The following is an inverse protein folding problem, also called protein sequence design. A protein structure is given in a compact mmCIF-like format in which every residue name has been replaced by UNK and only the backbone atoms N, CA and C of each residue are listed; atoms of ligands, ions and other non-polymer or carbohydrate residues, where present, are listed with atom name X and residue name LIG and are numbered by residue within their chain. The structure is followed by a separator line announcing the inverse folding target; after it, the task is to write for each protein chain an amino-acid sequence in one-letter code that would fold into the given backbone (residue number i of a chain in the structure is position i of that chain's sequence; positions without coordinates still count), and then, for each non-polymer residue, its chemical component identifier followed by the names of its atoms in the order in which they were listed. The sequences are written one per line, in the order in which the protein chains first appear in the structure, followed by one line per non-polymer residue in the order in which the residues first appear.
data_IF_242591384554
#
_entry.id   IF_242591384554
#
_cell.length_a   1.000
_cell.length_b   1.000
_cell.length_c   1.000
_cell.angle_alpha   90.00
_cell.angle_beta   90.00
_cell.angle_gamma   90.00
#
_symmetry.space_group_name_H-M   'P 1'
#
loop_
_entity.id
_entity.type
_entity.pdbx_description
1 polymer ?
#
# COMPACT_ATOMS: atom_id res chain seq x y z
N UNK A 1 19.75 9.65 12.41
CA UNK A 1 19.48 8.25 12.68
C UNK A 1 17.87 7.64 12.62
N UNK A 2 17.66 8.10 13.78
CA UNK A 2 16.31 7.59 14.39
C UNK A 2 14.73 7.88 13.85
N UNK A 3 14.79 9.42 12.87
CA UNK A 3 13.53 9.77 12.15
C UNK A 3 13.59 9.31 10.73
N UNK A 4 15.00 8.97 10.40
CA UNK A 4 14.70 8.02 8.91
C UNK A 4 14.27 6.67 9.35
N UNK A 5 14.88 6.01 10.18
CA UNK A 5 14.16 4.21 10.36
C UNK A 5 12.48 4.53 10.77
N UNK A 6 11.95 5.40 11.28
CA UNK A 6 10.82 5.88 11.89
C UNK A 6 9.96 5.82 10.43
N UNK A 7 10.64 6.91 9.51
CA UNK A 7 9.88 7.22 8.18
C UNK A 7 10.01 5.79 6.98
N UNK A 8 10.63 4.65 7.84
CA UNK A 8 10.96 4.05 6.47
C UNK A 8 9.91 2.66 7.44
N UNK A 9 10.23 2.62 8.32
CA UNK A 9 9.09 1.38 9.18
C UNK A 9 7.65 1.90 8.94
N UNK A 10 6.90 3.40 8.97
CA UNK A 10 5.92 3.98 8.34
C UNK A 10 5.97 3.40 6.91
N UNK A 11 6.53 3.48 6.16
CA UNK A 11 6.32 3.30 4.79
C UNK A 11 6.32 1.39 4.67
N UNK A 12 6.77 0.67 5.52
CA UNK A 12 6.66 -0.34 5.55
C UNK A 12 5.46 -0.88 6.24
N UNK A 13 4.55 -0.51 7.14
CA UNK A 13 3.39 -0.75 7.66
C UNK A 13 2.22 -0.28 6.52
N UNK A 14 2.45 0.58 6.21
CA UNK A 14 1.60 1.33 4.89
C UNK A 14 1.57 0.45 3.81
N UNK A 15 2.53 -0.07 3.38
CA UNK A 15 2.63 -0.90 2.27
C UNK A 15 3.05 -2.55 2.79
N UNK A 16 2.55 -2.65 3.56
CA UNK A 16 2.16 -3.89 3.97
C UNK A 16 0.63 -4.21 3.76
N UNK A 17 0.22 -2.96 4.92
CA UNK A 17 -1.84 -3.03 4.69
C UNK A 17 -2.43 -2.74 3.70
N UNK A 18 -1.79 -2.50 2.56
CA UNK A 18 -2.28 -1.79 1.32
C UNK A 18 -2.45 -2.82 0.64
N UNK A 19 -1.41 -4.00 0.16
CA UNK A 19 -1.60 -4.99 -0.66
C UNK A 19 -2.53 -6.37 -0.22
N UNK A 20 -1.77 -6.40 1.52
CA UNK A 20 -2.76 -7.56 2.02
C UNK A 20 -4.23 -7.12 2.07
N UNK A 21 -4.52 -5.97 2.24
CA UNK A 21 -5.84 -5.60 1.82
C UNK A 21 -7.06 -6.13 0.51
N UNK A 22 -5.94 -5.41 -0.43
CA UNK A 22 -6.39 -5.48 -1.78
C UNK A 22 -6.59 -7.55 -2.57
N UNK A 23 -5.25 -7.94 -1.90
CA UNK A 23 -5.20 -9.68 -2.06
C UNK A 23 -6.53 -10.67 -1.36
N UNK A 24 -6.39 -9.93 -0.15
CA UNK A 24 -7.98 -10.40 0.49
C UNK A 24 -9.47 -9.85 -0.06
N UNK A 25 -9.43 -9.05 -0.64
CA UNK A 25 -10.63 -8.70 -1.07
C UNK A 25 -10.72 -9.08 -2.75
N UNK A 26 -9.58 -9.46 -3.57
CA UNK A 26 -9.43 -10.12 -4.92
C UNK A 26 -9.68 -11.39 -5.02
N UNK A 27 -8.85 -12.04 -4.16
CA UNK A 27 -9.04 -13.73 -3.99
C UNK A 27 -10.53 -14.35 -4.11
N UNK A 28 -10.71 -14.76 -5.15
CA UNK A 28 -11.89 -15.43 -5.44
C UNK A 28 -12.60 -16.71 -4.26
N UNK A 29 -13.46 -16.05 -3.82
CA UNK A 29 -14.40 -16.90 -2.68
C UNK A 29 -13.70 -16.39 -0.99
N UNK A 30 -12.64 -14.83 -0.89
CA UNK A 30 -12.38 -14.32 0.52
C UNK A 30 -13.54 -14.04 1.08
N UNK A 31 -14.62 -13.44 0.38
CA UNK A 31 -15.83 -12.67 1.03
C UNK A 31 -16.43 -13.92 1.79
N UNK A 32 -16.82 -14.91 1.41
CA UNK A 32 -17.61 -16.38 1.74
C UNK A 32 -16.60 -16.62 3.03
N UNK A 33 -15.46 -16.10 3.29
CA UNK A 33 -14.44 -17.20 4.12
C UNK A 33 -13.95 -16.66 4.35
N UNK A 34 -13.50 -15.33 4.82
CA UNK A 34 -13.00 -14.56 5.31
C UNK A 34 -12.10 -14.80 6.36
N UNK A 35 -12.27 -15.89 7.39
CA UNK A 35 -11.49 -16.24 8.23
C UNK A 35 -10.79 -17.66 7.80
N UNK A 36 -10.55 -17.97 6.50
CA UNK A 36 -9.98 -18.65 5.89
C UNK A 36 -8.13 -18.11 6.04
N UNK A 37 -7.73 -19.42 7.00
CA UNK A 37 -5.90 -19.45 7.44
C UNK A 37 -5.13 -18.93 5.94
N UNK A 38 -5.60 -20.02 4.92
CA UNK A 38 -5.08 -20.08 3.66
C UNK A 38 -4.87 -18.96 3.07
N UNK A 39 -6.17 -17.80 2.89
CA UNK A 39 -6.15 -16.62 2.45
C UNK A 39 -5.32 -15.69 3.09
N UNK A 40 -5.45 -15.81 4.37
CA UNK A 40 -4.45 -14.57 5.15
C UNK A 40 -2.64 -14.70 4.72
N UNK A 41 -2.95 -16.27 4.77
CA UNK A 41 -1.41 -16.59 4.66
C UNK A 41 -1.17 -15.74 3.34
N UNK A 42 -1.56 -16.00 2.73
CA UNK A 42 -1.04 -15.57 0.95
C UNK A 42 -1.07 -14.47 1.09
N UNK A 43 -2.24 -13.44 1.35
CA UNK A 43 -2.53 -11.84 1.66
C UNK A 43 -1.11 -11.38 2.69
N UNK A 44 -0.89 -12.28 3.83
CA UNK A 44 -0.06 -11.79 4.90
C UNK A 44 1.78 -11.82 3.98
N UNK A 45 1.54 -13.02 2.90
CA UNK A 45 2.70 -13.18 2.19
C UNK A 45 3.31 -12.23 1.50
N UNK A 46 2.26 -11.81 0.22
CA UNK A 46 2.24 -11.01 -0.41
C UNK A 46 2.33 -9.46 0.31
N UNK A 47 1.65 -9.06 1.29
CA UNK A 47 2.33 -8.23 1.87
C UNK A 47 3.15 -7.66 2.95
N UNK A 48 4.47 -8.62 3.27
CA UNK A 48 4.90 -9.17 3.60
C UNK A 48 6.41 -9.21 2.78
N UNK A 49 6.63 -9.40 1.56
CA UNK A 49 7.31 -9.01 0.07
C UNK A 49 7.02 -7.62 0.14
N UNK A 50 6.12 -7.10 -0.35
CA UNK A 50 5.64 -5.98 -0.87
C UNK A 50 5.93 -4.52 -0.04
N UNK A 51 5.82 -5.11 1.19
CA UNK A 51 6.29 -4.18 1.97
C UNK A 51 7.90 -4.17 1.94
N UNK A 52 8.79 -5.22 1.63
CA UNK A 52 9.76 -5.67 2.09
C UNK A 52 11.05 -4.44 0.97
N UNK A 53 10.34 -5.21 -0.18
CA UNK A 53 10.39 -4.55 -1.85
C UNK A 53 10.39 -2.86 -1.36
N UNK A 54 8.88 -2.58 -1.42
CA UNK A 54 9.08 -1.15 -0.97
C UNK A 54 10.04 -0.22 0.10
N UNK A 55 10.54 -0.59 1.02
CA UNK A 55 11.71 -0.50 1.67
C UNK A 55 12.99 -0.51 1.22
N UNK A 56 13.07 -1.63 0.40
CA UNK A 56 14.52 -1.66 0.20
C UNK A 56 14.40 -0.87 -1.50
N UNK A 57 13.62 -0.53 -1.97
CA UNK A 57 13.71 0.49 -2.84
C UNK A 57 13.84 2.25 -2.77
N UNK A 58 13.97 2.18 -1.33
CA UNK A 58 14.22 3.60 -0.77
C UNK A 58 15.72 4.07 -0.32
N UNK A 59 16.64 2.58 -0.57
CA UNK A 59 18.33 2.72 -0.94
C UNK A 59 18.66 2.84 -2.19
N UNK A 60 17.44 3.38 -3.21
CA UNK A 60 17.30 3.42 -4.83
C UNK A 60 17.06 4.71 -5.17
N UNK A 61 17.74 5.14 -6.19
CA UNK A 61 16.94 6.49 -7.12
C UNK A 61 15.35 6.33 -6.95
N UNK A 62 14.39 5.09 -7.10
CA UNK A 62 13.38 4.74 -7.38
C UNK A 62 12.74 5.61 -5.95
N UNK A 63 13.24 5.56 -5.07
CA UNK A 63 12.65 7.02 -3.81
C UNK A 63 11.59 7.78 -4.17
N UNK A 64 12.40 8.56 -5.18
CA UNK A 64 11.68 9.61 -5.81
C UNK A 64 10.64 9.78 -6.03
N UNK A 65 9.90 7.79 -6.65
CA UNK A 65 8.66 7.93 -7.38
C UNK A 65 7.66 8.04 -5.75
N UNK A 66 7.96 7.66 -4.65
CA UNK A 66 7.34 7.52 -3.79
C UNK A 66 6.52 9.04 -3.10
N UNK A 67 7.28 10.16 -3.70
CA UNK A 67 6.85 11.68 -3.46
C UNK A 67 5.57 12.42 -4.06
N UNK A 68 5.71 11.67 -5.36
CA UNK A 68 4.16 11.90 -6.10
C UNK A 68 3.38 10.74 -5.73
N UNK A 69 2.22 11.36 -6.03
CA UNK A 69 0.75 10.26 -5.54
C UNK A 69 0.89 9.22 -6.29
N UNK A 70 0.67 9.81 -7.84
CA UNK A 70 0.81 8.85 -9.11
C UNK A 70 1.76 7.88 -8.97
N UNK A 71 3.12 8.16 -8.58
CA UNK A 71 4.19 7.29 -9.11
C UNK A 71 4.45 6.35 -7.56
N UNK A 72 3.76 6.68 -6.52
CA UNK A 72 3.83 6.01 -5.17
C UNK A 72 2.71 4.85 -5.61
N UNK A 73 1.65 5.54 -6.64
CA UNK A 73 0.38 4.16 -6.42
C UNK A 73 0.74 3.38 -7.54
N UNK A 74 1.34 3.34 -8.70
CA UNK A 74 2.14 2.82 -9.63
C UNK A 74 3.14 1.62 -9.20
N UNK A 75 3.97 2.35 -7.96
CA UNK A 75 5.25 1.22 -7.22
C UNK A 75 4.00 0.28 -6.71
N UNK A 76 3.03 0.68 -5.99
CA UNK A 76 2.76 0.21 -5.01
C UNK A 76 1.96 -0.80 -5.81
N UNK A 77 1.34 -1.12 -7.10
CA UNK A 77 0.92 -1.83 -7.99
C UNK A 77 1.97 -2.82 -8.24
N UNK A 78 3.23 -2.26 -9.01
CA UNK A 78 4.05 -3.31 -9.50
C UNK A 78 4.31 -4.13 -8.65
N UNK A 79 4.93 -3.65 -7.27
CA UNK A 79 5.42 -4.29 -6.47
C UNK A 79 4.70 -5.50 -5.28
N UNK A 80 2.91 -5.18 -5.23
CA UNK A 80 2.26 -6.22 -5.21
C UNK A 80 2.13 -6.86 -6.45
N UNK A 81 2.30 -6.94 -7.66
CA UNK A 81 1.58 -7.88 -8.53
C UNK A 81 2.87 -8.91 -8.31
N UNK A 82 4.17 -8.28 -8.08
CA UNK A 82 5.49 -9.66 -8.23
C UNK A 82 5.11 -10.29 -6.56
N UNK A 83 4.39 -9.23 -5.52
CA UNK A 83 4.89 -10.24 -4.47
C UNK A 83 3.30 -11.32 -4.64
N UNK A 84 2.45 -11.34 -5.25
CA UNK A 84 1.35 -11.82 -5.14
C UNK A 84 1.72 -12.86 -6.06
N UNK A 85 2.59 -12.83 -7.21
CA UNK A 85 2.95 -13.73 -7.85
C UNK A 85 4.06 -14.75 -7.62
N UNK A 86 4.63 -14.19 -6.26
CA UNK A 86 5.63 -14.84 -5.40
C UNK A 86 4.90 -15.63 -4.75
N UNK A 87 3.73 -15.29 -3.99
CA UNK A 87 3.05 -16.00 -2.99
C UNK A 87 2.60 -16.94 -3.42
N UNK A 88 1.82 -17.21 -5.05
CA UNK A 88 0.81 -18.18 -4.90
C UNK A 88 0.84 -18.38 -6.32
N UNK A 89 0.66 -19.25 -7.09
CA UNK A 89 0.35 -19.34 -9.06
C UNK A 89 -1.37 -19.30 -8.64
N UNK A 90 -1.04 -18.34 -9.68
CA UNK A 90 -2.86 -17.88 -10.52
C UNK A 90 -3.98 -19.00 -10.56
N UNK A 91 -5.15 -19.14 -10.40
CA UNK A 91 -6.06 -19.53 -10.18
C UNK A 91 -6.97 -19.43 -11.54
N UNK A 92 -6.52 -18.29 -12.81
CA UNK A 92 -7.25 -18.04 -13.58
C UNK A 92 -6.28 -19.08 -15.07
N UNK A 93 -7.02 -18.96 -16.25
CA UNK A 93 -6.50 -19.60 -17.14
C UNK A 93 -5.50 -18.85 -17.83
N UNK A 94 -5.19 -17.46 -17.27
CA UNK A 94 -4.42 -16.84 -17.78
C UNK A 94 -3.56 -16.42 -16.45
N UNK A 95 -1.85 -16.70 -16.40
CA UNK A 95 -1.55 -17.01 -15.07
C UNK A 95 -1.11 -16.13 -14.64
N UNK A 96 -0.90 -14.61 -15.29
CA UNK A 96 -0.85 -13.18 -14.93
C UNK A 96 -2.15 -12.35 -14.13
N UNK A 97 -3.02 -12.34 -14.98
CA UNK A 97 -3.77 -11.85 -14.70
C UNK A 97 -4.70 -11.43 -13.24
N UNK A 98 -4.83 -12.73 -12.55
CA UNK A 98 -4.92 -12.52 -11.09
C UNK A 98 -4.11 -11.09 -10.37
N UNK A 99 -3.01 -11.25 -10.18
CA UNK A 99 -1.45 -10.86 -10.20
C UNK A 99 -1.80 -9.39 -10.38
N UNK A 100 -1.85 -9.30 -11.67
CA UNK A 100 -2.28 -7.95 -12.29
C UNK A 100 -3.43 -6.97 -11.59
N UNK A 101 -4.40 -7.89 -11.59
CA UNK A 101 -5.64 -7.03 -10.88
C UNK A 101 -5.25 -6.64 -9.79
N UNK A 102 -4.69 -7.84 -8.67
CA UNK A 102 -4.30 -7.88 -7.10
C UNK A 102 -3.44 -6.70 -6.99
N UNK A 103 -2.54 -6.01 -7.86
CA UNK A 103 -1.76 -5.03 -8.34
C UNK A 103 -2.11 -3.72 -8.10
N UNK A 104 -3.19 -3.61 -9.61
CA UNK A 104 -3.88 -2.49 -10.12
C UNK A 104 -4.80 -1.89 -8.56
N UNK A 105 -5.58 -3.13 -7.78
CA UNK A 105 -6.47 -2.76 -6.80
C UNK A 105 -5.71 -1.91 -5.97
N UNK A 106 -4.18 -3.46 -5.53
CA UNK A 106 -3.69 -2.38 -4.43
C UNK A 106 -3.24 -0.84 -4.95
N UNK A 107 -2.17 -0.55 -6.50
CA UNK A 107 -1.94 0.84 -6.49
C UNK A 107 -3.87 1.25 -6.47
N UNK A 108 -4.77 1.68 -6.83
CA UNK A 108 -6.24 2.36 -6.55
C UNK A 108 -5.85 2.42 -4.96
N UNK A 109 -6.24 1.82 -4.01
CA UNK A 109 -6.38 1.50 -2.57
C UNK A 109 -5.08 2.68 -2.55
N UNK A 110 -3.80 2.50 -2.73
CA UNK A 110 -3.04 3.37 -2.62
C UNK A 110 -3.10 5.33 -2.61
N UNK A 111 -3.79 4.76 -4.21
CA UNK A 111 -4.12 6.17 -4.69
C UNK A 111 -5.56 6.97 -3.68
N UNK A 112 -6.24 6.25 -3.40
CA UNK A 112 -7.41 6.47 -2.92
C UNK A 112 -7.02 6.89 -1.62
N UNK A 113 -6.29 6.31 -0.57
CA UNK A 113 -5.89 6.56 0.51
C UNK A 113 -4.92 7.66 0.56
N UNK A 114 -4.21 8.37 0.10
CA UNK A 114 -3.89 9.59 -0.29
C UNK A 114 -4.50 10.42 -0.52
N UNK A 115 -5.60 10.55 -1.34
CA UNK A 115 -6.39 11.36 -1.08
C UNK A 115 -7.43 11.20 0.12
N UNK A 116 -7.46 10.54 0.48
CA UNK A 116 -8.41 10.63 1.80
C UNK A 116 -7.93 10.98 3.36
N UNK A 117 -6.55 10.43 3.00
CA UNK A 117 -5.84 10.70 4.57
C UNK A 117 -4.92 11.68 4.52
N UNK A 118 -3.99 11.80 3.54
CA UNK A 118 -2.84 13.24 3.26
C UNK A 118 -3.90 14.47 2.57
N UNK A 119 -5.09 13.96 1.96
CA UNK A 119 -5.31 15.82 2.13
C UNK A 119 -6.55 16.25 3.24
N UNK A 120 -6.81 14.98 4.16
CA UNK A 120 -7.56 15.61 4.84
C UNK A 120 -7.14 15.95 6.33
N UNK A 121 -5.35 15.44 6.40
CA UNK A 121 -4.69 15.79 7.78
C UNK A 121 -4.06 17.00 6.65
N UNK A 122 -3.97 17.51 6.01
CA UNK A 122 -3.65 18.65 5.43
C UNK A 122 -4.30 19.71 5.53
N UNK A 123 -5.87 19.70 5.40
CA UNK A 123 -7.08 20.61 6.07
C UNK A 123 -7.06 20.77 7.24
N UNK A 124 -6.64 19.77 8.31
CA UNK A 124 -6.67 19.19 9.18
C UNK A 124 -5.91 20.86 9.87
N UNK A 125 -4.42 20.39 9.70
CA UNK A 125 -3.67 21.15 9.69
C UNK A 125 -3.68 22.50 9.57
N UNK A 126 -3.92 22.83 8.65
CA UNK A 126 -4.29 23.99 8.02
C UNK A 126 -5.03 25.16 8.97
N UNK A 127 -6.08 23.82 9.36
CA UNK A 127 -7.75 24.17 9.77
C UNK A 127 -6.58 24.86 11.57
N UNK A 128 -6.18 24.03 11.87
CA UNK A 128 -5.46 24.09 13.11
C UNK A 128 -4.36 25.00 13.57
N UNK A 129 -3.24 25.42 12.45
CA UNK A 129 -2.60 26.62 12.46
C UNK A 129 -3.62 27.69 11.73
N UNK A 130 -4.45 27.90 11.72
CA UNK A 130 -5.28 29.29 11.51
C UNK A 130 -5.97 29.55 13.28
N UNK A 131 -6.28 28.52 13.46
CA UNK A 131 -6.58 28.53 15.60
C UNK A 131 -5.64 29.44 15.98
N UNK A 132 -4.92 28.73 15.90
CA UNK A 132 -3.62 28.70 17.16
C UNK A 132 -2.80 29.92 16.35
N UNK A 133 -3.19 30.56 15.13
CA UNK A 133 -2.23 31.56 14.34
C UNK A 133 -3.42 32.79 14.43
N UNK A 134 -4.22 32.99 15.45
CA UNK A 134 -4.77 34.71 16.01
C UNK A 134 -4.10 34.84 17.34
N UNK A 135 -3.53 35.35 17.65
CA UNK A 135 -3.63 36.33 18.64
C UNK A 135 -4.64 37.76 18.39
N UNK A 136 -5.52 37.14 19.55
CA UNK A 136 -6.44 38.36 19.64
C UNK A 136 -5.80 39.30 19.89
N UNK A 137 -6.21 40.84 19.06
CA UNK A 137 -5.85 42.07 19.69
C UNK A 137 -7.52 42.13 20.74
#
# INVERSE_FOLDING_TARGET
MSSEWKRRARLFIQRFWQPTSACMTCMPGSWSNVASVAHWTIAFKTGLITGLLAVLLTFTPAAKLYANRYGNATLVGLLTAVGDAYSHASHYRIPYIEHIVTGAVSGLLALAASYLLEDRARRIRMAWARLLGKPEH
#
